data_IF_002313759278
#
_entry.id   IF_002313759278
#
_cell.length_a   1.000
_cell.length_b   1.000
_cell.length_c   1.000
_cell.angle_alpha   90.00
_cell.angle_beta   90.00
_cell.angle_gamma   90.00
#
_symmetry.space_group_name_H-M   'P 1'
#
loop_
_entity.id
_entity.type
_entity.pdbx_description
1 polymer ?
#
# COMPACT_ATOMS: atom_id res chain seq x y z
N UNK A 1 3.64 32.13 -2.13
CA UNK A 1 4.85 32.05 -2.33
C UNK A 1 5.17 32.05 -1.30
N UNK A 2 5.78 30.63 -0.69
CA UNK A 2 6.14 30.55 0.52
C UNK A 2 7.66 30.33 0.30
N UNK A 3 8.40 31.28 0.69
CA UNK A 3 9.70 30.57 0.73
C UNK A 3 10.19 29.75 1.24
N UNK A 4 10.34 28.48 1.18
CA UNK A 4 10.69 27.46 1.51
C UNK A 4 12.52 27.89 1.82
N UNK A 5 12.62 28.00 2.92
CA UNK A 5 14.17 27.99 3.53
C UNK A 5 14.79 27.20 2.68
N UNK A 6 15.77 27.78 1.93
CA UNK A 6 16.90 26.77 0.67
C UNK A 6 17.75 26.29 1.81
N UNK A 7 17.51 25.46 2.31
CA UNK A 7 18.96 25.12 2.97
C UNK A 7 19.93 25.40 1.88
N UNK A 8 21.12 25.85 2.38
CA UNK A 8 22.29 26.22 1.05
C UNK A 8 23.00 24.83 0.79
N UNK A 9 22.73 25.13 -0.78
CA UNK A 9 22.86 23.53 -1.45
C UNK A 9 24.74 22.79 -0.74
N UNK A 10 24.61 21.74 -0.19
CA UNK A 10 25.81 21.34 0.40
C UNK A 10 26.89 21.06 -0.44
N UNK A 11 27.81 21.83 -0.24
CA UNK A 11 29.62 21.74 -0.65
C UNK A 11 29.95 20.79 -2.30
N UNK A 12 29.04 19.47 -2.25
CA UNK A 12 28.88 18.87 -3.08
C UNK A 12 27.60 18.60 -3.49
N UNK A 13 26.00 19.32 -3.40
CA UNK A 13 25.43 19.11 -4.12
C UNK A 13 25.20 19.66 -5.71
N UNK A 14 24.59 18.66 -6.08
CA UNK A 14 24.23 18.70 -7.92
C UNK A 14 23.59 20.19 -8.63
N UNK A 15 24.33 20.92 -9.38
CA UNK A 15 23.30 21.65 -9.54
C UNK A 15 22.40 21.46 -10.29
N UNK A 16 22.60 20.52 -11.54
CA UNK A 16 21.80 19.89 -13.05
C UNK A 16 20.79 19.29 -12.33
N UNK A 17 19.43 19.52 -11.96
CA UNK A 17 18.12 18.55 -12.01
C UNK A 17 18.23 17.25 -12.62
N UNK A 18 18.64 17.41 -13.82
CA UNK A 18 18.82 15.87 -14.82
C UNK A 18 19.78 14.93 -14.14
N UNK A 19 20.82 15.07 -13.33
CA UNK A 19 21.86 14.23 -12.74
C UNK A 19 20.92 14.23 -11.35
N UNK A 20 20.52 15.11 -10.35
CA UNK A 20 19.75 14.76 -8.89
C UNK A 20 18.45 13.23 -9.55
N UNK A 21 17.82 13.78 -10.91
CA UNK A 21 17.04 13.18 -10.99
C UNK A 21 17.26 11.09 -10.99
N UNK A 22 18.91 11.32 -11.91
CA UNK A 22 19.37 9.99 -12.29
C UNK A 22 19.80 9.60 -10.94
N UNK A 23 20.85 10.45 -9.90
CA UNK A 23 21.40 9.72 -8.56
C UNK A 23 20.11 9.34 -8.09
N UNK A 24 18.43 9.76 -7.77
CA UNK A 24 17.83 10.47 -6.77
C UNK A 24 17.00 8.26 -7.11
N UNK A 25 16.55 8.42 -8.50
CA UNK A 25 16.38 7.07 -9.24
C UNK A 25 16.89 5.83 -9.18
N UNK A 26 18.12 6.14 -9.80
CA UNK A 26 19.18 5.06 -9.68
C UNK A 26 19.47 4.24 -8.59
N UNK A 27 19.59 5.39 -6.87
CA UNK A 27 19.72 4.74 -6.18
C UNK A 27 19.24 4.57 -5.61
N UNK A 28 17.39 4.50 -5.39
CA UNK A 28 16.24 4.06 -5.36
C UNK A 28 16.28 2.52 -5.69
N UNK A 29 16.42 2.30 -7.63
CA UNK A 29 16.73 1.42 -8.16
C UNK A 29 17.41 0.16 -7.53
N UNK A 30 18.88 0.87 -7.46
CA UNK A 30 20.18 0.02 -6.77
C UNK A 30 19.50 -0.38 -4.96
N UNK A 31 18.63 0.71 -4.20
CA UNK A 31 17.97 -0.44 -3.13
C UNK A 31 17.13 -1.27 -3.27
N UNK A 32 16.66 -1.19 -4.45
CA UNK A 32 15.77 -2.42 -4.23
C UNK A 32 15.87 -3.62 -5.08
N UNK A 33 17.34 -3.55 -5.49
CA UNK A 33 17.54 -4.76 -6.38
C UNK A 33 18.07 -5.75 -4.94
N UNK A 34 19.71 -4.36 -4.21
CA UNK A 34 19.70 -5.04 -2.89
C UNK A 34 18.88 -5.96 -1.69
N UNK A 35 17.77 -5.31 -2.02
CA UNK A 35 16.76 -5.71 -0.95
C UNK A 35 16.26 -7.44 -1.66
N UNK A 36 15.88 -6.91 -3.10
CA UNK A 36 15.96 -8.72 -3.83
C UNK A 36 16.72 -9.55 -3.17
N UNK A 37 18.03 -9.08 -3.50
CA UNK A 37 19.46 -9.96 -2.95
C UNK A 37 19.09 -10.27 -2.19
N UNK A 38 19.13 -9.87 -1.22
CA UNK A 38 19.39 -10.23 0.47
C UNK A 38 18.02 -10.97 0.43
N UNK A 39 16.72 -10.57 0.18
CA UNK A 39 15.50 -12.00 -0.19
C UNK A 39 16.08 -13.25 -0.50
N UNK A 40 16.53 -13.24 -1.95
CA UNK A 40 16.94 -14.42 -2.74
C UNK A 40 18.11 -15.20 -1.80
N UNK A 41 19.27 -14.22 -0.73
CA UNK A 41 20.28 -15.12 -0.31
C UNK A 41 19.71 -15.54 1.44
N UNK A 42 19.05 -14.68 1.82
CA UNK A 42 19.18 -14.81 3.39
C UNK A 42 18.15 -15.53 3.47
N UNK A 43 18.05 -16.92 4.31
CA UNK A 43 16.42 -17.44 3.92
C UNK A 43 15.76 -17.01 5.44
N UNK A 44 16.24 -15.84 6.63
CA UNK A 44 15.50 -15.37 7.72
C UNK A 44 14.34 -15.01 7.15
N UNK A 45 14.48 -13.69 5.99
CA UNK A 45 13.92 -12.61 5.65
C UNK A 45 12.62 -13.36 4.75
N UNK A 46 12.90 -14.52 4.00
CA UNK A 46 12.05 -15.26 3.16
C UNK A 46 11.01 -16.16 4.32
N UNK A 47 11.89 -16.57 5.26
CA UNK A 47 10.83 -17.57 6.18
C UNK A 47 10.06 -16.49 6.75
N UNK A 48 10.21 -15.18 6.72
CA UNK A 48 9.07 -14.76 7.76
C UNK A 48 8.28 -13.68 6.39
N UNK A 49 8.63 -13.93 4.98
CA UNK A 49 7.87 -13.45 3.75
C UNK A 49 8.27 -12.21 3.75
N UNK A 50 9.01 -11.74 4.16
CA UNK A 50 9.39 -10.09 3.92
C UNK A 50 9.30 -9.77 2.29
N UNK A 51 8.51 -8.40 1.73
CA UNK A 51 9.05 -7.80 0.72
C UNK A 51 10.18 -7.63 0.73
N UNK A 52 11.01 -7.65 -0.71
CA UNK A 52 12.19 -6.97 -1.09
C UNK A 52 12.10 -5.46 -0.78
N UNK A 53 11.08 -4.67 -1.16
CA UNK A 53 10.82 -3.51 -0.94
C UNK A 53 10.83 -2.58 0.85
N UNK A 54 10.24 -4.01 1.29
CA UNK A 54 10.66 -3.34 2.86
C UNK A 54 12.25 -3.36 3.31
N UNK A 55 12.95 -4.30 2.95
CA UNK A 55 13.99 -4.42 3.14
C UNK A 55 14.62 -3.44 2.35
N UNK A 56 14.86 -2.79 0.92
CA UNK A 56 15.30 -2.01 0.67
C UNK A 56 15.14 -0.47 1.43
N UNK A 57 13.96 -0.27 1.72
CA UNK A 57 13.27 1.26 2.76
C UNK A 57 14.18 0.91 3.38
N UNK A 58 14.50 -0.38 4.68
CA UNK A 58 15.36 -0.49 5.96
C UNK A 58 16.38 -0.05 5.45
N UNK A 59 17.04 -0.39 4.19
CA UNK A 59 18.21 -0.07 3.76
C UNK A 59 18.24 1.60 3.93
N UNK A 60 17.77 2.51 3.02
CA UNK A 60 17.48 3.53 2.57
C UNK A 60 17.04 4.09 4.13
N UNK A 61 16.53 4.15 4.74
CA UNK A 61 16.43 4.40 6.41
C UNK A 61 17.78 4.75 6.93
N UNK A 62 18.51 3.18 7.27
CA UNK A 62 19.73 3.20 7.82
C UNK A 62 20.78 3.90 7.04
N UNK A 63 20.81 4.24 5.51
CA UNK A 63 21.93 5.45 5.13
C UNK A 63 21.09 6.61 5.19
N UNK A 64 19.89 7.06 5.27
CA UNK A 64 19.85 8.33 5.46
C UNK A 64 20.10 8.85 6.84
N UNK A 65 19.62 8.01 8.14
CA UNK A 65 20.48 8.16 9.04
C UNK A 65 21.62 7.77 9.81
N UNK A 66 22.44 7.51 8.78
CA UNK A 66 23.92 7.38 8.80
C UNK A 66 24.70 8.66 8.43
N UNK A 67 23.96 9.29 7.44
CA UNK A 67 24.17 10.56 6.48
C UNK A 67 23.65 11.23 7.24
N UNK A 68 22.96 11.62 8.35
CA UNK A 68 22.71 12.72 9.26
C UNK A 68 23.73 13.22 10.60
N UNK A 69 25.07 12.09 10.49
CA UNK A 69 25.87 11.98 11.62
C UNK A 69 27.15 13.81 10.45
N UNK A 70 26.47 13.88 9.78
CA UNK A 70 27.37 15.07 9.15
C UNK A 70 26.59 15.77 8.24
N UNK A 71 26.54 17.22 8.55
CA UNK A 71 25.50 18.32 7.89
C UNK A 71 25.70 18.15 6.04
N UNK A 72 26.95 18.79 6.23
CA UNK A 72 27.16 18.64 4.68
C UNK A 72 26.95 17.65 3.93
N UNK A 73 27.03 15.89 4.35
CA UNK A 73 26.85 15.08 3.92
C UNK A 73 25.40 15.11 4.19
N UNK A 74 24.36 15.39 5.08
CA UNK A 74 22.95 15.30 4.91
C UNK A 74 22.42 16.32 3.57
N UNK A 75 22.74 17.98 3.73
CA UNK A 75 22.40 18.41 2.74
C UNK A 75 22.47 17.67 1.49
N UNK A 76 23.60 16.76 0.90
CA UNK A 76 23.85 16.47 -0.40
C UNK A 76 23.10 15.20 -0.29
N UNK A 77 22.56 14.79 0.30
CA UNK A 77 22.03 13.47 0.37
C UNK A 77 20.45 13.81 0.34
N UNK A 78 19.65 14.37 1.31
CA UNK A 78 18.63 15.51 0.84
C UNK A 78 18.41 16.18 -0.46
N UNK A 79 19.33 16.61 -1.37
CA UNK A 79 19.20 17.70 -2.52
C UNK A 79 19.47 16.65 -3.76
N UNK A 80 20.35 15.50 -3.66
CA UNK A 80 20.78 14.71 -5.06
C UNK A 80 20.44 13.63 -4.90
N UNK A 81 20.50 12.87 -3.73
CA UNK A 81 19.84 11.00 -3.41
C UNK A 81 18.69 10.53 -3.09
N UNK A 82 18.17 11.20 -2.38
CA UNK A 82 16.74 11.18 -2.29
C UNK A 82 15.75 12.23 -2.64
N UNK A 83 16.23 13.06 -3.28
CA UNK A 83 15.39 14.32 -4.44
C UNK A 83 13.87 13.61 -4.51
N UNK A 84 12.90 14.14 -4.06
CA UNK A 84 11.66 13.75 -4.13
C UNK A 84 10.91 12.33 -3.63
N UNK A 85 11.70 11.76 -2.51
CA UNK A 85 11.25 10.54 -2.22
C UNK A 85 10.03 11.01 -0.92
N UNK A 86 10.22 11.92 -0.64
CA UNK A 86 9.15 12.37 0.55
C UNK A 86 7.50 12.49 0.04
N UNK A 87 7.75 12.76 -1.32
CA UNK A 87 6.44 13.45 -2.50
C UNK A 87 6.16 11.50 -2.89
N UNK A 88 6.99 10.96 -2.83
CA UNK A 88 6.52 9.68 -3.76
C UNK A 88 6.03 8.91 -3.53
N UNK A 89 5.50 8.76 -2.28
CA UNK A 89 4.47 7.82 -1.53
C UNK A 89 3.37 8.13 -2.09
N UNK A 90 3.16 9.27 -1.51
CA UNK A 90 1.67 10.16 -2.09
C UNK A 90 1.10 9.94 -3.95
N UNK A 91 2.14 10.22 -4.54
CA UNK A 91 2.41 9.92 -6.16
C UNK A 91 1.92 9.01 -6.42
N UNK A 92 2.88 7.81 -6.21
CA UNK A 92 2.81 6.44 -6.43
C UNK A 92 1.27 5.74 -6.04
N UNK A 93 1.12 6.25 -4.50
CA UNK A 93 -0.12 5.08 -4.47
C UNK A 93 -1.52 5.85 -5.32
N UNK A 94 -1.47 7.11 -6.03
CA UNK A 94 -2.47 7.30 -7.15
C UNK A 94 -2.65 6.49 -8.07
N UNK A 95 -1.60 6.53 -8.47
CA UNK A 95 -1.53 5.37 -9.52
C UNK A 95 -1.55 3.98 -8.99
N UNK A 96 -1.29 3.36 -7.62
CA UNK A 96 -1.40 1.94 -7.92
C UNK A 96 -3.39 1.93 -7.21
N UNK A 97 -3.37 3.06 -7.03
CA UNK A 97 -4.85 3.01 -6.51
C UNK A 97 -5.76 3.23 -7.96
N UNK A 98 -4.94 3.85 -9.14
CA UNK A 98 -5.91 4.10 -10.46
C UNK A 98 -6.09 2.38 -11.60
N UNK A 99 -5.28 1.90 -11.14
CA UNK A 99 -4.75 0.76 -11.87
C UNK A 99 -5.69 -0.22 -11.11
N UNK A 100 -6.17 -0.07 -10.05
CA UNK A 100 -6.99 -1.19 -9.22
C UNK A 100 -8.19 -2.04 -10.18
N UNK A 101 -8.95 -1.18 -10.63
CA UNK A 101 -9.99 -1.55 -11.67
C UNK A 101 -9.57 -1.87 -13.01
N UNK A 102 -8.48 -1.51 -13.47
CA UNK A 102 -8.38 -1.48 -14.56
C UNK A 102 -8.04 -2.80 -15.73
N UNK A 103 -8.09 -3.09 -16.77
CA UNK A 103 -7.63 -4.35 -17.33
C UNK A 103 -8.99 -5.49 -17.35
N UNK A 104 -9.55 -5.19 -16.27
CA UNK A 104 -11.07 -6.26 -16.12
C UNK A 104 -11.87 -6.06 -17.11
N UNK A 105 -12.01 -7.61 -18.06
CA UNK A 105 -12.59 -7.83 -19.38
C UNK A 105 -13.97 -8.30 -18.62
N UNK A 106 -14.84 -7.92 -17.22
CA UNK A 106 -16.11 -8.24 -17.13
C UNK A 106 -16.19 -7.28 -15.45
N UNK A 107 -16.52 -6.50 -15.53
CA UNK A 107 -16.85 -5.42 -14.03
C UNK A 107 -18.22 -6.64 -13.52
N UNK A 108 -18.32 -7.22 -12.63
CA UNK A 108 -18.99 -7.15 -11.96
C UNK A 108 -20.51 -6.88 -11.73
N UNK A 109 -21.85 -7.17 -12.12
CA UNK A 109 -22.72 -6.26 -11.69
C UNK A 109 -23.08 -5.67 -9.96
N UNK A 110 -23.42 -4.48 -9.63
CA UNK A 110 -23.61 -3.80 -8.59
C UNK A 110 -24.21 -5.01 -7.68
N UNK A 111 -25.43 -5.64 -7.72
CA UNK A 111 -25.55 -6.55 -6.50
C UNK A 111 -24.23 -7.73 -6.36
N UNK A 112 -23.78 -7.98 -7.53
CA UNK A 112 -22.89 -9.28 -7.32
C UNK A 112 -21.69 -8.53 -6.47
N UNK A 113 -21.18 -7.45 -6.58
CA UNK A 113 -20.29 -6.65 -6.37
C UNK A 113 -20.82 -6.33 -4.81
N UNK A 114 -21.85 -6.07 -4.35
CA UNK A 114 -22.23 -5.68 -3.00
C UNK A 114 -22.38 -7.07 -2.23
N UNK A 115 -22.96 -8.37 -2.72
CA UNK A 115 -22.57 -9.64 -2.21
C UNK A 115 -21.40 -10.24 -2.05
N UNK A 116 -20.12 -9.84 -2.42
CA UNK A 116 -19.09 -10.45 -2.85
C UNK A 116 -17.79 -9.30 -1.49
N UNK A 117 -18.20 -7.46 -1.88
CA UNK A 117 -17.65 -6.91 -1.17
C UNK A 117 -18.16 -6.34 0.24
N UNK A 118 -19.38 -6.33 0.18
CA UNK A 118 -20.51 -5.86 1.24
C UNK A 118 -19.76 -6.38 2.95
N UNK A 119 -19.59 -8.39 2.79
CA UNK A 119 -19.14 -7.99 4.01
C UNK A 119 -17.74 -8.15 4.58
N UNK A 120 -17.48 -8.07 3.82
CA UNK A 120 -15.76 -7.25 3.84
C UNK A 120 -15.47 -5.91 4.33
N UNK A 121 -16.15 -5.15 3.46
CA UNK A 121 -16.86 -3.38 4.04
C UNK A 121 -16.85 -3.49 5.23
N UNK A 122 -18.32 -4.18 5.48
CA UNK A 122 -18.58 -4.50 6.94
C UNK A 122 -17.42 -4.78 7.89
N UNK A 123 -16.83 -6.03 7.89
CA UNK A 123 -15.59 -6.02 8.67
C UNK A 123 -14.57 -4.85 9.07
N UNK A 124 -14.25 -4.41 7.80
CA UNK A 124 -13.24 -3.05 7.44
C UNK A 124 -13.70 -1.92 8.53
N UNK A 125 -15.21 -1.81 8.34
CA UNK A 125 -15.88 -0.79 9.33
C UNK A 125 -15.62 -1.22 10.04
N UNK A 126 -16.14 -2.46 11.47
CA UNK A 126 -15.89 -3.30 12.37
C UNK A 126 -14.52 -2.67 12.73
N UNK A 127 -13.76 -3.24 12.18
CA UNK A 127 -12.11 -2.89 12.82
C UNK A 127 -11.83 -1.64 12.69
N UNK A 128 -12.08 -0.81 11.62
CA UNK A 128 -11.67 0.84 11.75
C UNK A 128 -12.65 1.80 12.72
N UNK A 129 -13.88 1.49 13.03
CA UNK A 129 -14.67 2.09 14.10
C UNK A 129 -14.16 1.53 15.10
N UNK A 130 -13.72 0.38 15.75
CA UNK A 130 -13.14 -0.17 16.49
C UNK A 130 -11.95 0.53 16.92
N UNK A 131 -10.92 0.69 16.22
CA UNK A 131 -9.58 1.76 15.92
C UNK A 131 -10.08 3.08 16.22
N UNK A 132 -11.06 4.22 16.30
CA UNK A 132 -11.20 4.70 16.34
C UNK A 132 -11.88 4.78 17.94
N UNK A 133 -12.39 4.05 18.43
CA UNK A 133 -12.81 3.97 19.83
C UNK A 133 -11.95 3.78 20.60
N UNK A 134 -11.09 2.50 20.42
CA UNK A 134 -9.76 2.69 21.14
C UNK A 134 -8.60 3.85 21.19
N UNK A 135 -8.33 4.16 20.09
CA UNK A 135 -7.93 4.93 20.00
C UNK A 135 -8.01 6.51 20.78
N UNK A 136 -9.18 7.17 20.89
CA UNK A 136 -9.92 8.05 21.63
C UNK A 136 -9.69 7.57 22.90
N UNK A 137 -10.30 5.64 23.13
CA UNK A 137 -10.06 5.73 25.08
C UNK A 137 -8.84 5.62 25.46
N UNK A 138 -8.02 5.41 24.36
CA UNK A 138 -6.52 5.40 25.09
C UNK A 138 -5.85 6.68 25.14
N UNK A 139 -5.93 7.62 24.16
CA UNK A 139 -6.09 9.19 24.12
C UNK A 139 -6.48 10.01 25.78
N UNK A 140 -7.82 9.56 25.88
CA UNK A 140 -8.53 10.31 26.79
C UNK A 140 -7.58 9.24 28.39
N UNK A 141 -7.45 7.89 28.04
CA UNK A 141 -7.48 7.50 29.98
C UNK A 141 -5.89 7.64 29.89
N UNK A 142 -4.93 7.47 29.30
CA UNK A 142 -3.54 7.18 29.24
C UNK A 142 -3.10 8.30 28.14
N UNK A 143 -3.18 8.97 27.59
CA UNK A 143 -1.68 9.12 26.72
C UNK A 143 -1.80 11.16 26.51
N UNK A 144 -3.09 11.04 27.05
CA UNK A 144 -3.25 12.60 27.65
C UNK A 144 -2.79 13.02 28.44
N UNK A 145 -3.08 12.15 29.80
CA UNK A 145 -3.05 12.48 30.91
C UNK A 145 -1.39 11.66 31.57
N UNK A 146 -0.78 11.01 30.75
CA UNK A 146 0.30 10.29 31.27
C UNK A 146 1.52 11.38 30.54
N UNK A 147 1.31 11.12 29.12
CA UNK A 147 2.28 11.02 27.86
C UNK A 147 2.20 12.78 27.91
N UNK A 148 0.95 13.77 27.84
CA UNK A 148 0.65 14.99 27.72
C UNK A 148 0.71 14.87 26.08
N UNK A 149 0.53 14.02 25.47
CA UNK A 149 -0.29 13.69 23.69
C UNK A 149 -1.42 14.84 23.62
N UNK A 150 -1.31 15.07 22.50
CA UNK A 150 -2.28 15.97 21.72
C UNK A 150 -3.68 14.91 21.60
N UNK A 151 -4.77 15.50 21.58
CA UNK A 151 -6.03 15.28 21.81
C UNK A 151 -6.07 13.98 20.37
N UNK A 152 -5.34 14.34 19.26
CA UNK A 152 -5.59 14.12 17.41
C UNK A 152 -4.67 12.61 17.45
N UNK A 153 -4.00 12.56 18.63
CA UNK A 153 -3.06 11.77 19.01
C UNK A 153 -3.71 9.73 18.67
N UNK A 154 -5.72 10.24 19.48
CA UNK A 154 -6.43 9.18 18.95
C UNK A 154 -6.61 8.83 17.54
N UNK A 155 -6.22 10.06 16.49
CA UNK A 155 -6.62 9.39 15.29
C UNK A 155 -5.34 8.53 14.68
N UNK A 156 -4.53 8.78 15.40
CA UNK A 156 -2.91 8.17 14.25
C UNK A 156 -3.61 6.77 13.82
N UNK A 157 -3.63 5.57 14.52
CA UNK A 157 -4.52 4.62 14.45
C UNK A 157 -5.45 3.91 12.94
N UNK A 158 -6.55 4.69 13.38
CA UNK A 158 -7.52 4.26 12.10
C UNK A 158 -6.90 5.45 10.92
N UNK A 159 -6.48 6.20 11.29
CA UNK A 159 -5.67 7.10 9.61
C UNK A 159 -4.64 6.57 8.99
N UNK A 160 -3.44 5.79 9.93
CA UNK A 160 -2.48 5.31 9.31
C UNK A 160 -2.34 3.79 8.98
N UNK A 161 -2.86 3.23 10.17
CA UNK A 161 -2.73 1.63 10.12
C UNK A 161 -3.73 1.06 9.12
N UNK A 162 -5.09 1.37 9.18
CA UNK A 162 -5.97 1.00 8.22
C UNK A 162 -6.13 1.73 7.01
N UNK A 163 -5.80 3.39 7.19
CA UNK A 163 -5.69 4.31 5.89
C UNK A 163 -4.12 4.15 5.03
N UNK A 164 -3.49 3.62 5.60
CA UNK A 164 -1.99 4.07 5.04
C UNK A 164 -1.44 4.89 4.76
N UNK A 165 -0.34 5.11 3.63
CA UNK A 165 0.96 6.27 3.31
C UNK A 165 -0.68 7.74 2.78
N UNK A 166 -1.18 6.84 1.82
CA UNK A 166 -2.29 7.88 1.11
C UNK A 166 -3.06 8.74 2.23
N UNK A 167 -4.06 7.81 3.05
CA UNK A 167 -4.93 8.15 4.00
C UNK A 167 -3.71 9.60 5.10
N UNK A 168 -3.18 9.24 5.55
CA UNK A 168 -1.82 9.66 6.24
C UNK A 168 -1.77 11.04 5.55
N UNK A 169 -1.52 10.90 4.05
CA UNK A 169 -0.80 11.89 3.79
C UNK A 169 -2.11 13.31 3.45
N UNK A 170 -3.36 12.54 3.25
CA UNK A 170 -5.00 13.39 2.91
C UNK A 170 -5.51 13.98 4.14
N UNK A 171 -4.96 13.30 5.72
CA UNK A 171 -4.97 14.59 6.98
C UNK A 171 -3.64 14.90 7.74
N UNK A 172 -2.56 15.24 7.42
CA UNK A 172 -1.26 15.93 7.49
C UNK A 172 -1.64 17.51 7.63
N UNK A 173 -2.71 18.05 6.34
CA UNK A 173 -2.73 19.52 6.58
C UNK A 173 -3.82 19.96 7.70
N UNK A 174 -4.91 18.34 8.13
CA UNK A 174 -5.53 18.61 9.09
C UNK A 174 -4.82 18.68 10.61
N UNK A 175 -3.73 18.02 10.96
CA UNK A 175 -3.15 17.85 11.65
C UNK A 175 -2.18 19.34 12.55
N UNK A 176 -1.41 19.63 11.38
CA UNK A 176 -1.00 21.23 10.86
C UNK A 176 -2.31 22.45 11.64
N UNK A 177 -3.58 21.77 11.17
CA UNK A 177 -4.43 23.17 11.55
C UNK A 177 -5.16 23.04 12.90
N UNK A 178 -4.87 22.05 13.41
CA UNK A 178 -5.50 21.97 14.90
C UNK A 178 -4.08 21.68 15.90
N UNK A 179 -2.85 22.76 15.14
CA UNK A 179 -1.84 22.48 16.16
C UNK A 179 -1.11 21.04 16.38
N UNK A 180 -0.97 20.05 15.99
CA UNK A 180 -0.27 18.83 15.96
C UNK A 180 0.90 18.31 14.83
N UNK A 181 2.15 19.26 15.48
CA UNK A 181 3.09 19.48 14.39
C UNK A 181 3.55 17.91 14.38
N UNK A 182 3.30 17.10 15.43
CA UNK A 182 4.58 16.01 15.27
C UNK A 182 3.64 14.76 14.13
N UNK A 183 2.13 15.03 14.06
CA UNK A 183 0.97 14.39 13.41
C UNK A 183 1.09 13.57 12.52
N UNK A 184 1.84 14.28 11.35
CA UNK A 184 1.87 14.58 9.96
C UNK A 184 3.12 12.76 10.17
N UNK A 185 4.39 13.32 11.16
CA UNK A 185 5.43 12.51 10.85
C UNK A 185 4.84 10.84 11.53
N UNK A 186 4.43 11.19 12.71
CA UNK A 186 3.26 9.86 13.84
C UNK A 186 3.31 9.29 12.56
N UNK A 187 2.06 9.79 11.86
CA UNK A 187 1.05 8.95 11.35
C UNK A 187 1.77 8.50 9.91
N UNK A 188 2.62 8.81 8.87
CA UNK A 188 3.38 8.19 8.20
C UNK A 188 4.27 7.36 8.92
N UNK A 189 4.57 7.54 9.90
CA UNK A 189 5.41 6.41 10.35
C UNK A 189 4.90 4.59 10.79
N UNK A 190 3.42 5.48 11.33
CA UNK A 190 2.83 4.21 11.67
C UNK A 190 1.73 3.37 10.24
N UNK A 191 2.05 3.98 9.60
CA UNK A 191 1.62 3.63 8.48
C UNK A 191 2.57 2.62 7.80
N UNK A 192 3.58 2.98 7.44
CA UNK A 192 4.89 1.98 7.57
C UNK A 192 4.85 0.65 8.69
N UNK A 193 4.60 1.34 9.91
CA UNK A 193 4.65 0.07 10.80
C UNK A 193 3.40 -1.02 10.68
N UNK A 194 1.98 -0.12 9.97
CA UNK A 194 1.63 -1.08 9.53
C UNK A 194 1.51 -2.16 8.32
N UNK A 195 1.96 -1.68 7.79
CA UNK A 195 2.52 -2.67 6.37
C UNK A 195 3.52 -3.39 7.04
N UNK A 196 4.48 -3.13 7.71
CA UNK A 196 5.68 -3.79 8.59
C UNK A 196 4.92 -5.32 9.44
N UNK A 197 4.16 -4.64 10.50
CA UNK A 197 3.78 -5.56 11.10
C UNK A 197 1.98 -6.79 10.14
N UNK A 198 1.57 -6.40 9.33
CA UNK A 198 0.41 -6.71 8.26
C UNK A 198 1.04 -7.85 7.68
N UNK A 199 2.26 -7.61 6.90
CA UNK A 199 3.09 -8.62 6.25
C UNK A 199 3.41 -9.63 7.05
N UNK A 200 4.40 -9.43 8.48
CA UNK A 200 4.65 -10.21 9.29
C UNK A 200 3.88 -11.68 10.18
N UNK A 201 3.22 -10.23 10.98
CA UNK A 201 1.78 -10.95 11.81
C UNK A 201 0.81 -11.86 10.38
N UNK A 202 0.59 -11.38 9.92
CA UNK A 202 0.33 -11.90 8.57
C UNK A 202 0.57 -13.53 8.11
N UNK A 203 1.77 -13.07 7.82
CA UNK A 203 2.77 -14.18 7.78
C UNK A 203 2.95 -15.21 8.63
N UNK A 204 2.55 -14.65 9.53
CA UNK A 204 2.44 -15.64 11.25
C UNK A 204 1.09 -16.60 11.41
N UNK A 205 0.35 -15.85 11.23
CA UNK A 205 -0.83 -16.54 11.14
C UNK A 205 -1.49 -17.11 9.66
N UNK A 206 -0.64 -17.00 8.43
CA UNK A 206 -0.58 -18.21 7.64
C UNK A 206 -0.17 -19.39 8.13
N UNK A 207 0.95 -18.81 8.73
CA UNK A 207 1.93 -20.39 8.72
C UNK A 207 1.40 -21.40 9.53
N UNK A 208 0.94 -20.18 10.69
CA UNK A 208 0.15 -21.35 11.81
C UNK A 208 -1.29 -21.89 11.19
N UNK A 209 -2.03 -21.13 10.28
CA UNK A 209 -3.01 -21.73 9.89
C UNK A 209 -3.09 -23.25 8.69
N UNK A 210 -1.88 -23.32 8.37
CA UNK A 210 -1.22 -24.33 7.63
C UNK A 210 -1.07 -24.98 8.14
N UNK A 211 -0.19 -25.00 9.22
CA UNK A 211 -0.19 -26.16 10.56
C UNK A 211 -1.05 -26.69 11.18
N UNK A 212 -1.89 -25.71 11.22
CA UNK A 212 -3.52 -26.15 11.94
C UNK A 212 -4.39 -26.98 10.90
N UNK A 213 -4.03 -26.82 9.57
CA UNK A 213 -5.20 -27.28 8.62
C UNK A 213 -6.01 -26.29 8.56
N UNK A 214 -6.31 -24.91 8.59
CA UNK A 214 -7.08 -24.08 8.58
C UNK A 214 -6.97 -23.10 7.40
N UNK A 215 -5.94 -23.39 6.23
CA UNK A 215 -5.28 -22.57 4.89
C UNK A 215 -6.69 -23.42 4.16
N UNK A 216 -6.67 -22.67 2.88
CA UNK A 216 -7.10 -23.27 1.38
C UNK A 216 -5.89 -24.13 1.30
N UNK A 217 -4.86 -23.99 1.28
CA UNK A 217 -3.53 -25.15 1.09
C UNK A 217 -3.39 -26.09 2.02
N UNK A 218 -3.91 -26.19 2.97
CA UNK A 218 -4.22 -27.35 3.70
C UNK A 218 -5.36 -28.13 3.34
N UNK A 219 -6.56 -27.44 2.85
CA UNK A 219 -7.37 -28.33 2.30
C UNK A 219 -7.15 -28.74 0.88
N UNK A 220 -6.33 -27.93 -0.15
CA UNK A 220 -6.27 -28.61 -1.39
C UNK A 220 -5.18 -29.83 -1.20
N UNK A 221 -4.11 -29.48 -0.31
CA UNK A 221 -3.29 -30.81 -0.09
C UNK A 221 -3.80 -32.21 0.49
N UNK A 222 -5.39 -31.74 1.34
CA UNK A 222 -6.03 -32.80 1.72
C UNK A 222 -7.09 -33.15 0.52
N UNK A 223 -7.13 -32.72 -0.14
CA UNK A 223 -8.03 -32.64 -1.06
C UNK A 223 -7.38 -33.75 -2.16
N UNK A 224 -5.99 -33.19 -2.27
CA UNK A 224 -5.61 -34.04 -2.91
C UNK A 224 -5.13 -35.61 -2.64
N UNK A 225 -4.59 -35.56 -1.58
CA UNK A 225 -4.42 -37.12 -0.89
C UNK A 225 -5.37 -37.83 -0.98
N UNK A 226 -6.80 -37.16 -0.41
CA UNK A 226 -8.00 -38.19 -0.23
C UNK A 226 -8.86 -38.44 -1.92
N UNK A 227 -8.07 -37.69 -2.89
CA UNK A 227 -8.43 -37.95 -4.31
C UNK A 227 -7.53 -39.43 -4.44
N UNK A 228 -5.61 -39.46 -4.47
CA UNK A 228 -5.03 -40.14 -4.35
C UNK A 228 -5.40 -41.35 -3.55
N UNK A 229 -5.98 -41.16 -2.56
CA UNK A 229 -6.46 -42.59 -1.75
C UNK A 229 -7.97 -42.96 -2.41
N UNK A 230 -8.76 -42.50 -3.23
CA UNK A 230 -9.74 -43.13 -3.63
C UNK A 230 -11.21 -42.43 -2.79
N UNK A 231 -10.74 -41.35 -2.22
CA UNK A 231 -11.95 -41.01 -1.43
C UNK A 231 -12.40 -40.03 -2.16
N UNK A 232 -13.70 -39.68 -2.89
CA UNK A 232 -14.46 -38.67 -2.61
C UNK A 232 -14.10 -37.15 -2.05
N UNK A 233 -13.29 -36.04 -2.90
CA UNK A 233 -13.44 -34.90 -2.40
C UNK A 233 -14.84 -34.26 -1.76
N UNK A 234 -14.94 -33.62 -0.75
CA UNK A 234 -15.76 -32.67 -0.20
C UNK A 234 -15.78 -31.46 -1.31
N UNK A 235 -17.09 -31.21 -1.38
CA UNK A 235 -17.04 -29.92 -2.83
C UNK A 235 -16.42 -29.22 -2.10
N UNK A 236 -15.91 -28.48 -3.54
CA UNK A 236 -14.97 -27.12 -2.77
C UNK A 236 -16.10 -25.97 -2.44
N UNK A 237 -15.47 -25.31 -1.13
CA UNK A 237 -16.09 -24.36 -0.56
C UNK A 237 -16.50 -23.36 -1.75
N UNK A 238 -15.53 -23.04 -2.41
CA UNK A 238 -15.53 -21.79 -3.97
C UNK A 238 -16.37 -22.13 -5.06
N UNK A 239 -16.87 -23.21 -5.03
CA UNK A 239 -17.41 -23.53 -6.73
C UNK A 239 -18.80 -22.43 -6.83
N UNK A 240 -18.89 -21.53 -7.07
CA UNK A 240 -19.51 -20.66 -8.19
C UNK A 240 -18.78 -20.58 -9.24
N UNK A 241 -18.57 -21.29 -10.57
CA UNK A 241 -18.16 -21.39 -11.81
C UNK A 241 -17.70 -21.14 -12.69
N UNK A 242 -16.22 -21.75 -12.57
CA UNK A 242 -15.57 -22.20 -13.53
C UNK A 242 -15.03 -24.00 -13.40
N UNK A 243 -15.52 -24.22 -14.17
CA UNK A 243 -14.81 -25.47 -14.67
C UNK A 243 -13.35 -25.83 -15.38
N UNK A 244 -12.82 -26.06 -13.87
CA UNK A 244 -11.21 -26.11 -14.14
C UNK A 244 -10.66 -27.47 -13.28
N UNK A 245 -10.61 -28.60 -13.67
CA UNK A 245 -10.28 -29.64 -12.32
C UNK A 245 -9.12 -28.94 -11.76
N UNK A 246 -8.72 -29.56 -10.58
CA UNK A 246 -7.27 -29.17 -9.76
C UNK A 246 -6.51 -29.20 -10.49
N UNK A 247 -5.83 -27.90 -11.19
CA UNK A 247 -4.48 -27.73 -11.75
C UNK A 247 -3.60 -28.12 -10.77
N UNK A 248 -2.46 -28.74 -10.42
CA UNK A 248 -1.65 -28.87 -9.55
C UNK A 248 -0.88 -27.30 -9.14
N UNK A 249 -1.75 -26.40 -8.35
CA UNK A 249 -1.01 -25.08 -7.82
C UNK A 249 0.09 -25.59 -7.14
N UNK A 250 1.27 -24.98 -7.63
CA UNK A 250 2.87 -24.89 -7.11
C UNK A 250 2.10 -23.35 -5.79
N UNK A 251 2.42 -23.96 -4.75
CA UNK A 251 2.56 -23.00 -3.87
C UNK A 251 3.62 -22.88 -3.33
N UNK A 252 4.44 -21.59 -3.85
CA UNK A 252 5.41 -21.52 -2.90
C UNK A 252 5.71 -21.34 -1.49
N UNK A 253 6.79 -22.10 -1.51
CA UNK A 253 7.55 -22.02 -0.09
C UNK A 253 8.23 -21.20 0.57
N UNK A 254 8.97 -20.60 2.10
CA UNK A 254 9.70 -20.27 2.08
C UNK A 254 11.32 -20.69 2.07
N UNK A 255 11.47 -21.84 1.59
CA UNK A 255 12.55 -22.72 0.87
C UNK A 255 12.91 -21.87 -0.27
N UNK A 256 11.88 -21.73 -1.29
CA UNK A 256 11.91 -21.56 -2.08
C UNK A 256 12.65 -20.11 -2.45
N UNK A 257 13.54 -19.90 -3.80
CA UNK A 257 14.44 -18.89 -3.91
C UNK A 257 13.18 -17.39 -4.18
N UNK A 258 13.50 -16.59 -4.62
CA UNK A 258 12.77 -15.32 -5.15
C UNK A 258 12.40 -14.88 -5.75
N UNK A 259 13.39 -15.76 -7.08
CA UNK A 259 13.77 -15.43 -8.73
C UNK A 259 13.43 -17.09 -9.02
N UNK A 260 12.26 -17.09 -9.74
CA UNK A 260 11.21 -18.34 -10.22
C UNK A 260 12.35 -19.04 -11.48
N UNK A 261 12.35 -20.00 -11.41
CA UNK A 261 13.15 -20.86 -12.46
C UNK A 261 12.45 -20.92 -13.82
N UNK A 262 13.14 -20.37 -14.75
CA UNK A 262 12.58 -20.55 -16.16
C UNK A 262 11.17 -21.46 -16.91
N UNK A 263 11.23 -22.88 -16.66
CA UNK A 263 10.48 -23.48 -16.61
C UNK A 263 9.21 -23.74 -15.95
N UNK A 264 9.36 -22.91 -14.85
CA UNK A 264 8.22 -22.69 -13.70
C UNK A 264 7.63 -21.35 -13.42
N UNK A 265 7.67 -20.38 -14.71
CA UNK A 265 7.47 -18.99 -15.23
C UNK A 265 6.41 -18.78 -15.31
N UNK A 266 4.83 -17.76 -14.81
CA UNK A 266 3.94 -18.40 -15.90
C UNK A 266 3.53 -16.87 -16.54
N UNK A 267 2.93 -16.90 -17.26
CA UNK A 267 2.97 -15.32 -18.42
C UNK A 267 2.35 -14.33 -17.40
N UNK A 268 2.73 -13.38 -17.24
CA UNK A 268 2.58 -11.94 -16.61
C UNK A 268 1.76 -10.78 -16.84
N UNK A 269 1.43 -10.66 -18.41
CA UNK A 269 0.79 -10.04 -19.12
C UNK A 269 1.01 -9.89 -20.57
N UNK A 270 -0.38 -9.64 -21.69
CA UNK A 270 -0.69 -10.02 -22.55
C UNK A 270 0.06 -8.58 -23.64
N UNK A 271 0.50 -9.38 -24.43
CA UNK A 271 0.74 -7.65 -25.56
C UNK A 271 -1.04 -7.34 -26.05
N UNK A 272 -1.71 -6.27 -26.38
CA UNK A 272 -3.10 -5.58 -26.28
C UNK A 272 -2.95 -5.22 -28.23
N UNK A 273 -1.04 -4.46 -28.14
CA UNK A 273 -1.42 -3.78 -29.42
C UNK A 273 -0.20 -4.01 -29.89
N UNK A 274 -0.14 -3.52 -31.52
CA UNK A 274 1.22 -4.18 -32.32
C UNK A 274 2.28 -2.77 -32.04
N UNK A 275 3.35 -3.67 -31.66
CA UNK A 275 4.57 -2.41 -31.93
C UNK A 275 5.27 -1.55 -32.50
N UNK A 276 4.57 -2.09 -33.75
CA UNK A 276 4.85 -0.47 -34.46
C UNK A 276 3.38 0.43 -34.67
N UNK A 277 2.54 -0.05 -33.75
CA UNK A 277 1.89 1.21 -33.62
C UNK A 277 2.15 2.12 -31.89
N UNK A 278 2.17 1.37 -31.19
CA UNK A 278 2.66 2.18 -29.98
C UNK A 278 2.96 0.50 -29.01
N UNK A 279 4.35 0.86 -27.97
CA UNK A 279 4.44 0.01 -26.90
C UNK A 279 3.32 -0.40 -26.41
N UNK A 280 3.01 -1.43 -26.03
CA UNK A 280 1.42 -2.55 -24.93
C UNK A 280 1.64 -1.92 -23.96
N UNK A 281 2.92 -1.23 -23.06
CA UNK A 281 3.09 -1.04 -21.40
C UNK A 281 3.38 0.70 -21.80
N UNK A 282 3.51 1.31 -22.57
CA UNK A 282 3.13 2.81 -22.79
C UNK A 282 1.76 2.90 -23.04
N UNK A 283 1.02 2.49 -23.77
CA UNK A 283 -0.32 2.25 -24.05
C UNK A 283 -1.23 2.33 -22.56
N UNK A 284 -0.75 1.56 -21.81
CA UNK A 284 -1.25 1.68 -20.22
C UNK A 284 -0.98 2.60 -19.78
N UNK A 285 0.46 2.91 -19.56
CA UNK A 285 0.24 4.26 -18.63
C UNK A 285 0.02 5.49 -19.54
N UNK A 286 -0.42 5.31 -20.76
CA UNK A 286 -1.22 6.34 -21.07
C UNK A 286 -3.02 6.63 -20.91
N UNK A 287 -3.43 5.54 -20.99
CA UNK A 287 -4.79 5.16 -19.67
C UNK A 287 -4.61 5.57 -18.17
N UNK A 288 -3.48 5.29 -17.79
CA UNK A 288 -3.54 5.40 -16.16
C UNK A 288 -3.28 7.16 -15.91
N UNK A 289 -2.40 7.65 -16.50
CA UNK A 289 -2.09 9.49 -16.64
C UNK A 289 -3.01 9.88 -17.46
N UNK A 290 -3.68 9.48 -18.20
CA UNK A 290 -5.44 10.01 -18.51
C UNK A 290 -6.21 10.13 -17.28
N UNK A 291 -6.44 8.83 -16.26
CA UNK A 291 -7.11 8.65 -15.41
C UNK A 291 -6.46 9.73 -14.39
N UNK A 292 -5.18 9.87 -14.17
CA UNK A 292 -4.31 11.27 -12.66
C UNK A 292 -4.78 12.38 -13.85
N UNK A 293 -4.92 12.57 -14.87
CA UNK A 293 -5.60 13.96 -15.01
C UNK A 293 -6.66 14.35 -14.95
N UNK A 294 -8.16 13.09 -15.22
CA UNK A 294 -9.05 13.91 -15.14
C UNK A 294 -9.38 14.21 -13.44
N UNK A 295 -8.65 12.68 -12.77
CA UNK A 295 -8.11 13.30 -11.16
C UNK A 295 -7.90 14.68 -10.60
N UNK A 296 -6.86 15.07 -11.30
CA UNK A 296 -6.33 16.05 -11.39
C UNK A 296 -7.66 17.42 -11.68
N UNK A 297 -8.23 17.46 -12.90
CA UNK A 297 -9.40 18.47 -13.09
C UNK A 297 -10.30 18.56 -11.86
N UNK A 298 -10.78 16.85 -12.01
CA UNK A 298 -11.72 17.12 -10.91
C UNK A 298 -11.60 17.52 -9.31
N UNK A 299 -10.16 17.54 -8.74
CA UNK A 299 -9.78 18.26 -7.33
C UNK A 299 -9.58 19.67 -7.37
N UNK A 300 -8.94 20.14 -8.85
CA UNK A 300 -9.10 21.39 -9.31
C UNK A 300 -10.50 22.16 -9.13
N UNK A 301 -11.14 21.14 -9.65
CA UNK A 301 -12.98 21.85 -9.79
C UNK A 301 -13.42 22.19 -8.55
N UNK A 302 -13.10 20.71 -7.30
CA UNK A 302 -13.59 20.63 -6.08
C UNK A 302 -13.18 21.96 -5.28
N UNK A 303 -11.72 22.27 -5.59
CA UNK A 303 -11.20 23.24 -4.96
C UNK A 303 -11.82 24.67 -5.22
N UNK A 304 -12.15 25.03 -6.62
CA UNK A 304 -12.59 26.25 -6.60
C UNK A 304 -14.09 25.93 -6.26
N UNK A 305 -14.70 25.09 -6.11
CA UNK A 305 -15.97 24.77 -5.67
C UNK A 305 -16.07 25.29 -3.96
N UNK A 306 -14.93 24.75 -3.32
CA UNK A 306 -14.86 25.37 -2.19
C UNK A 306 -14.61 26.76 -1.69
N UNK A 307 -13.57 27.21 -2.83
CA UNK A 307 -13.53 29.00 -2.75
C UNK A 307 -14.96 29.60 -2.75
N UNK A 308 -15.94 29.30 -3.23
CA UNK A 308 -17.35 30.09 -3.17
C UNK A 308 -18.03 30.25 -2.07
N UNK A 309 -17.88 29.78 -1.01
CA UNK A 309 -18.41 29.45 0.20
C UNK A 309 -17.67 29.39 1.15
N UNK A 310 -17.90 30.54 1.87
CA UNK A 310 -17.11 30.26 3.13
C UNK A 310 -16.95 29.59 4.20
N UNK A 311 -18.18 28.92 4.44
CA UNK A 311 -18.50 27.50 5.18
C UNK A 311 -17.70 26.78 4.76
N UNK A 312 -17.29 26.28 3.41
CA UNK A 312 -16.52 25.14 2.66
C UNK A 312 -15.48 25.68 3.24
N UNK A 313 -14.56 26.72 2.87
CA UNK A 313 -13.36 27.24 3.36
C UNK A 313 -13.05 27.08 5.16
N UNK A 314 -13.82 27.89 5.76
CA UNK A 314 -13.89 27.05 7.43
C UNK A 314 -13.54 25.66 7.38
N UNK A 315 -14.63 24.91 6.91
CA UNK A 315 -14.66 23.59 6.92
C UNK A 315 -13.41 22.84 6.36
N UNK A 316 -12.53 23.18 4.94
CA UNK A 316 -11.45 22.27 4.64
C UNK A 316 -12.11 21.05 4.21
N UNK A 317 -13.22 21.39 3.39
CA UNK A 317 -14.38 20.41 3.31
C UNK A 317 -13.71 19.11 1.73
N UNK A 318 -13.16 19.98 0.90
CA UNK A 318 -12.93 19.73 -0.17
C UNK A 318 -11.35 19.80 -0.57
N UNK A 319 -10.52 20.63 0.21
CA UNK A 319 -8.97 20.35 0.28
C UNK A 319 -8.49 19.52 0.47
N UNK A 320 -9.25 19.00 2.27
CA UNK A 320 -8.83 17.86 2.99
C UNK A 320 -8.86 16.79 1.97
N UNK A 321 -9.85 15.75 0.92
CA UNK A 321 -10.31 14.87 0.12
C UNK A 321 -9.27 14.68 -0.28
N UNK A 322 -8.60 13.46 0.26
CA UNK A 322 -7.19 12.77 -0.64
C UNK A 322 -7.78 12.69 -2.25
N UNK A 323 -6.49 12.66 -3.39
CA UNK A 323 -6.51 12.72 -4.88
C UNK A 323 -7.07 11.19 -5.32
N UNK A 324 -6.08 9.98 -4.30
CA UNK A 324 -6.18 8.82 -4.76
C UNK A 324 -7.80 7.69 -4.71
N UNK A 325 -8.54 8.24 -3.95
CA UNK A 325 -10.13 8.11 -4.18
C UNK A 325 -10.49 8.70 -5.54
N UNK A 326 -10.26 9.75 -5.88
CA UNK A 326 -10.58 10.09 -7.33
C UNK A 326 -10.23 9.67 -8.16
N UNK A 327 -8.58 9.21 -8.12
CA UNK A 327 -7.98 8.72 -9.33
C UNK A 327 -8.42 7.16 -9.13
N UNK A 328 -9.06 6.30 -8.76
CA UNK A 328 -9.56 5.26 -8.27
C UNK A 328 -11.10 5.19 -9.45
N UNK A 329 -11.48 6.12 -9.06
CA UNK A 329 -13.09 6.15 -9.97
C UNK A 329 -12.73 6.22 -10.96
N UNK A 330 -11.87 7.58 -11.41
CA UNK A 330 -11.37 7.91 -12.83
C UNK A 330 -11.12 6.58 -13.67
N UNK A 331 -10.34 6.09 -12.28
CA UNK A 331 -9.63 4.37 -13.56
C UNK A 331 -10.93 3.44 -13.70
N UNK A 332 -11.82 3.36 -12.59
CA UNK A 332 -13.34 2.37 -12.92
C UNK A 332 -14.08 2.89 -14.05
N UNK A 333 -14.09 4.56 -13.91
CA UNK A 333 -14.77 5.30 -14.67
C UNK A 333 -14.18 4.87 -16.58
N UNK A 334 -13.29 4.90 -16.80
CA UNK A 334 -12.35 4.73 -18.26
C UNK A 334 -12.59 3.18 -18.43
N UNK A 335 -12.48 2.13 -17.43
CA UNK A 335 -12.71 1.09 -17.67
C UNK A 335 -14.21 0.49 -18.03
N UNK A 336 -15.21 0.83 -17.53
CA UNK A 336 -16.40 1.06 -17.82
C UNK A 336 -16.70 1.68 -19.28
N UNK A 337 -15.96 2.82 -19.62
CA UNK A 337 -16.08 3.03 -21.52
C UNK A 337 -15.40 2.34 -22.00
N UNK A 338 -14.24 1.40 -21.82
CA UNK A 338 -13.27 0.31 -23.08
C UNK A 338 -14.12 -0.83 -22.88
N UNK A 339 -15.48 -0.94 -21.70
CA UNK A 339 -16.03 -2.40 -22.21
C UNK A 339 -17.19 -1.78 -22.53
N UNK A 340 -17.51 -0.42 -22.72
CA UNK A 340 -18.66 0.05 -23.61
C UNK A 340 -18.42 0.19 -25.08
N UNK A 341 -17.64 0.76 -25.19
CA UNK A 341 -16.93 1.06 -26.42
C UNK A 341 -16.51 0.22 -27.32
N UNK A 342 -15.08 -0.72 -26.45
CA UNK A 342 -14.20 -1.48 -27.41
C UNK A 342 -14.96 -3.02 -27.42
N UNK A 343 -14.72 -3.31 -28.31
CA UNK A 343 -15.25 -5.09 -28.14
C UNK A 343 -13.76 -6.29 -28.59
N UNK A 344 -12.70 -5.13 -28.92
CA UNK A 344 -11.32 -5.44 -28.15
C UNK A 344 -11.03 -4.69 -26.91
N UNK A 345 -10.94 -4.77 -25.91
CA UNK A 345 -9.72 -4.45 -25.07
C UNK A 345 -8.74 -4.14 -25.41
N UNK A 346 -8.18 -2.43 -25.35
CA UNK A 346 -6.73 -2.31 -25.86
C UNK A 346 -6.22 -2.38 -24.05
N UNK A 347 -6.75 -2.99 -23.01
CA UNK A 347 -6.05 -3.20 -21.67
C UNK A 347 -6.34 -4.48 -20.99
N UNK A 348 -4.68 -5.16 -20.62
CA UNK A 348 -4.54 -5.97 -20.21
C UNK A 348 -4.47 -5.94 -18.47
N UNK A 349 -5.16 -7.07 -17.99
CA UNK A 349 -5.04 -7.00 -16.32
C UNK A 349 -3.56 -7.43 -15.93
N UNK A 350 -3.00 -8.14 -16.27
CA UNK A 350 -1.69 -8.05 -16.03
C UNK A 350 -0.64 -7.61 -16.25
N UNK A 351 -0.69 -6.76 -17.38
CA UNK A 351 -0.43 -5.32 -17.46
C UNK A 351 -0.31 -3.70 -16.35
N UNK A 352 -1.75 -4.05 -15.88
CA UNK A 352 -2.30 -3.10 -14.53
C UNK A 352 -1.95 -3.50 -13.62
N UNK A 353 -1.92 -4.92 -13.12
CA UNK A 353 -1.19 -5.27 -12.05
C UNK A 353 0.15 -5.24 -11.69
N UNK A 354 1.19 -5.07 -12.94
CA UNK A 354 2.64 -5.14 -13.00
C UNK A 354 3.00 -3.60 -12.66
N UNK A 355 2.39 -2.64 -13.34
CA UNK A 355 1.98 -1.28 -13.10
C UNK A 355 1.98 -0.57 -11.87
N UNK A 356 0.84 -1.24 -10.88
CA UNK A 356 0.17 -1.27 -9.85
C UNK A 356 1.78 -1.87 -9.15
N UNK A 357 2.17 -2.49 -8.95
CA UNK A 357 2.86 -3.81 -8.13
C UNK A 357 4.06 -2.96 -8.62
N UNK A 358 4.42 -2.77 -9.17
CA UNK A 358 5.52 -1.84 -9.10
C UNK A 358 5.69 -0.36 -8.87
N UNK A 359 4.80 0.04 -9.10
CA UNK A 359 4.35 1.49 -7.73
C UNK A 359 4.64 1.32 -6.77
N UNK A 360 3.95 0.05 -6.14
CA UNK A 360 3.67 -0.07 -4.74
C UNK A 360 5.28 -0.40 -3.90
N UNK A 361 6.07 -1.43 -4.73
CA UNK A 361 7.42 -1.65 -4.07
C UNK A 361 8.27 -0.30 -3.89
N UNK A 362 8.16 0.37 -4.73
CA UNK A 362 8.67 1.92 -4.65
C UNK A 362 8.29 2.77 -3.92
N UNK A 363 7.09 2.74 -3.70
CA UNK A 363 6.24 3.44 -2.41
C UNK A 363 6.35 2.95 -1.18
N UNK A 364 6.79 2.01 -0.66
CA UNK A 364 6.87 0.94 0.34
C UNK A 364 8.40 1.90 0.73
N UNK A 365 9.43 1.46 -0.32
CA UNK A 365 11.21 1.71 -0.27
C UNK A 365 10.91 3.18 0.10
N UNK A 366 10.12 3.89 -0.50
CA UNK A 366 10.86 5.59 0.09
C UNK A 366 10.19 6.01 0.95
N UNK A 367 8.58 5.59 1.37
CA UNK A 367 8.24 5.74 2.75
C UNK A 367 9.03 5.35 3.83
N UNK A 368 9.23 4.34 3.72
CA UNK A 368 10.20 3.44 4.98
C UNK A 368 11.43 4.50 4.94
N UNK A 369 12.47 4.72 4.21
CA UNK A 369 13.37 5.31 3.56
C UNK A 369 13.63 6.59 4.23
N UNK A 370 12.62 7.22 4.04
CA UNK A 370 12.14 8.66 4.30
C UNK A 370 11.71 9.06 6.25
N UNK A 371 11.52 8.18 6.51
CA UNK A 371 10.95 8.04 8.31
C UNK A 371 11.62 9.10 8.55
N UNK A 372 10.91 9.84 9.72
CA UNK A 372 11.65 10.83 10.60
C UNK A 372 11.47 10.34 12.16
N UNK A 373 12.58 9.75 11.99
CA UNK A 373 12.83 8.95 13.71
C UNK A 373 13.43 9.99 15.05
N UNK A 374 13.06 11.33 14.37
CA UNK A 374 13.24 12.22 15.91
C UNK A 374 11.73 12.39 16.42
N UNK A 375 10.53 12.69 15.54
CA UNK A 375 9.64 12.86 15.56
C UNK A 375 9.03 11.24 16.62
N UNK A 376 9.32 10.41 15.88
CA UNK A 376 9.09 8.89 16.67
C UNK A 376 9.79 8.87 18.21
N UNK A 377 10.85 8.86 18.13
CA UNK A 377 11.83 8.49 19.42
C UNK A 377 11.27 9.89 21.16
N UNK A 378 10.68 11.23 20.26
CA UNK A 378 9.76 12.03 20.75
C UNK A 378 8.57 11.11 21.20
N UNK A 379 7.69 10.42 20.95
CA UNK A 379 6.35 9.87 21.38
C UNK A 379 6.49 8.25 21.27
N UNK A 380 7.67 7.53 21.39
CA UNK A 380 7.79 6.03 21.05
C UNK A 380 7.50 5.32 22.40
N UNK A 381 7.12 5.79 23.46
CA UNK A 381 6.34 4.71 24.73
C UNK A 381 5.05 4.61 24.35
N UNK A 382 4.25 6.31 23.96
CA UNK A 382 3.23 5.90 23.63
C UNK A 382 2.59 5.46 22.13
N UNK A 383 3.85 5.67 21.42
CA UNK A 383 3.53 4.76 20.04
C UNK A 383 3.65 3.20 19.70
N UNK A 384 4.62 2.93 20.77
CA UNK A 384 4.74 1.20 21.25
C UNK A 384 3.43 0.74 22.00
N UNK A 385 2.73 1.66 22.24
CA UNK A 385 1.23 0.75 23.80
C UNK A 385 0.21 1.02 22.32
N UNK A 386 0.14 2.11 21.53
CA UNK A 386 -0.58 1.98 20.39
C UNK A 386 -0.78 0.70 19.57
N UNK A 387 0.65 1.32 18.81
CA UNK A 387 0.77 -0.11 17.95
C UNK A 387 0.67 -1.70 18.41
N UNK A 388 1.17 -2.26 19.81
CA UNK A 388 0.53 -3.10 20.10
C UNK A 388 -1.15 -3.57 20.44
N UNK A 389 -1.33 -2.51 21.32
CA UNK A 389 -3.02 -2.52 21.02
C UNK A 389 -3.80 -2.97 20.32
N UNK A 390 -3.37 -1.51 19.14
CA UNK A 390 -3.93 -1.80 17.83
C UNK A 390 -4.09 -3.16 17.09
N UNK A 391 -2.55 -3.80 16.99
CA UNK A 391 -2.85 -5.06 16.42
C UNK A 391 -3.15 -6.32 17.32
N UNK A 392 -3.22 -6.22 18.60
CA UNK A 392 -3.89 -7.19 19.66
C UNK A 392 -5.37 -6.77 18.90
N UNK A 393 -6.21 -5.97 18.66
CA UNK A 393 -7.53 -5.39 18.12
C UNK A 393 -7.34 -5.89 17.08
N UNK A 394 -6.89 -5.75 16.35
CA UNK A 394 -6.96 -6.41 15.03
C UNK A 394 -6.92 -7.72 14.78
N UNK A 395 -6.26 -8.48 15.60
CA UNK A 395 -5.95 -9.91 15.55
C UNK A 395 -7.49 -10.33 16.34
N UNK A 396 -7.89 -9.92 17.48
CA UNK A 396 -9.49 -10.09 18.14
C UNK A 396 -9.98 -10.10 16.84
N UNK A 397 -10.50 -8.98 16.19
CA UNK A 397 -11.78 -8.78 15.37
C UNK A 397 -11.21 -9.89 13.93
N UNK A 398 -9.91 -10.41 13.48
CA UNK A 398 -10.18 -11.22 12.93
C UNK A 398 -10.44 -12.51 13.26
N UNK A 399 -10.05 -12.42 14.42
CA UNK A 399 -10.35 -14.36 14.83
C UNK A 399 -12.13 -14.62 15.25
N UNK A 400 -12.15 -13.16 16.01
CA UNK A 400 -13.82 -13.62 16.35
C UNK A 400 -14.56 -13.46 15.42
N UNK A 401 -14.61 -12.53 14.53
CA UNK A 401 -15.31 -12.33 13.19
C UNK A 401 -15.06 -13.29 12.10
N UNK A 402 -14.26 -13.84 11.91
CA UNK A 402 -13.67 -15.62 11.31
C UNK A 402 -15.19 -16.02 10.97
N UNK A 403 -16.27 -16.24 11.66
CA UNK A 403 -17.55 -16.87 11.15
C UNK A 403 -18.49 -16.07 10.03
N UNK A 404 -18.26 -15.04 9.81
CA UNK A 404 -18.84 -13.77 8.51
C UNK A 404 -18.46 -14.26 7.70
N UNK A 405 -17.17 -14.71 7.13
CA UNK A 405 -16.29 -14.69 6.28
C UNK A 405 -16.38 -16.35 5.34
N UNK A 406 -16.22 -17.42 7.07
CA UNK A 406 -15.53 -18.42 6.87
C UNK A 406 -16.06 -19.79 5.63
N UNK A 407 -17.71 -19.27 4.65
CA UNK A 407 -17.62 -20.24 3.77
C UNK A 407 -17.18 -20.09 2.69
N UNK A 408 -16.56 -18.64 2.20
CA UNK A 408 -16.44 -18.29 0.69
C UNK A 408 -14.63 -17.76 0.26
N UNK A 409 -14.17 -17.61 1.23
CA UNK A 409 -12.61 -16.11 1.63
C UNK A 409 -11.58 -16.82 2.01
N UNK A 410 -11.31 -17.77 2.52
CA UNK A 410 -9.34 -18.06 2.15
C UNK A 410 -8.86 -18.04 1.29
N UNK A 411 -8.65 -16.86 -0.04
CA UNK A 411 -7.85 -17.45 -1.13
C UNK A 411 -7.10 -16.49 -0.52
#
# INVERSE_FOLDING_TARGET
>A
MTETSAMEPGPFAMDNIGMRLVSSFGFCGLLLYIGHEIRENLACTRRIMIPASLVAGGLGLLFVQLCQLNDSVKATVEQDWIAGWRQAPEFLNNIVFTTLFMGQSSLPSFKQAWRLAGPQLAYGQIVGWGNWVFGAAMTLALFTPVFGEHAMFSSLVPTSMDGGHGTSAGIAPAYEAFGFDSGRELAFTLSTFGVIFGCVVGTIVVNVGDRCGFSYKSYVMKSQDDAEKGITPKTDPCEDGEENGPEKDYFPTWKDKAVIPVQNRKSGSQLTVANDAVDTMALHLAFVALALLLAYFTKRLLLVLEGTNQWLVDNRLFSAFPLFPICMLWGLFIQVIVNKFFRVSPLDRGTMERIGGACLDFLVLTAIATTNLSAVAESIGPLVILLVFSLVWQLVAFFFYRPINASKFLV
#
